data_IF_280587925026
#
_entry.id   IF_280587925026
#
_cell.length_a   1.000
_cell.length_b   1.000
_cell.length_c   1.000
_cell.angle_alpha   90.00
_cell.angle_beta   90.00
_cell.angle_gamma   90.00
#
_symmetry.space_group_name_H-M   'P 1'
#
loop_
_entity.id
_entity.type
_entity.pdbx_description
1 polymer ?
#
# COMPACT_ATOMS: atom_id res chain seq x y z
N UNK A 1 19.42 17.13 1.01
CA UNK A 1 18.05 17.17 0.82
C UNK A 1 17.87 16.11 -0.20
N UNK A 2 17.62 15.33 -0.17
CA UNK A 2 16.82 14.30 -1.72
C UNK A 2 15.23 15.10 -1.68
N UNK A 3 15.21 15.61 -2.71
CA UNK A 3 13.82 15.87 -3.45
C UNK A 3 13.54 14.36 -4.29
N UNK A 4 12.55 13.92 -4.04
CA UNK A 4 12.03 12.67 -4.93
C UNK A 4 10.72 13.68 -5.68
N UNK A 5 11.01 13.48 -7.32
CA UNK A 5 9.60 13.91 -7.74
C UNK A 5 8.33 13.20 -7.53
N UNK A 6 7.53 13.69 -7.09
CA UNK A 6 6.02 12.99 -7.35
C UNK A 6 5.16 13.35 -8.23
N UNK A 7 4.26 12.34 -9.37
CA UNK A 7 3.85 13.27 -10.03
C UNK A 7 2.94 13.56 -9.70
N UNK A 8 1.88 14.55 -10.12
CA UNK A 8 1.12 15.62 -9.82
C UNK A 8 -0.51 15.09 -10.87
N UNK A 9 -0.88 14.40 -10.28
CA UNK A 9 -2.60 14.07 -10.45
C UNK A 9 -3.34 15.58 -11.18
N UNK A 10 -3.47 16.45 -10.16
CA UNK A 10 -3.80 17.83 -10.59
C UNK A 10 -3.39 19.15 -9.63
N UNK A 11 -3.27 20.25 -10.41
CA UNK A 11 -3.21 20.98 -9.35
C UNK A 11 -4.04 22.27 -9.22
N UNK A 12 -3.73 23.40 -7.97
CA UNK A 12 -4.62 24.71 -8.21
C UNK A 12 -4.25 25.35 -7.55
N UNK A 13 -4.08 26.78 -7.61
CA UNK A 13 -3.57 28.07 -7.06
C UNK A 13 -4.64 28.49 -6.71
N UNK A 14 -5.23 29.81 -5.29
CA UNK A 14 -5.91 30.56 -4.91
C UNK A 14 -5.57 31.38 -4.61
N UNK A 15 -5.34 32.80 -5.07
CA UNK A 15 -5.20 34.27 -4.96
C UNK A 15 -5.18 34.15 -3.57
N UNK A 16 -4.79 34.84 -2.78
CA UNK A 16 -5.89 35.47 -1.20
C UNK A 16 -5.65 36.71 -0.94
N UNK A 17 -7.37 37.18 -1.58
CA UNK A 17 -7.83 38.66 -2.09
C UNK A 17 -7.47 39.72 -1.01
N UNK A 18 -6.67 39.35 0.34
CA UNK A 18 -6.32 40.20 0.89
C UNK A 18 -5.05 40.72 1.41
N UNK A 19 -3.60 39.39 0.22
CA UNK A 19 -2.48 39.66 0.13
C UNK A 19 -1.98 41.67 -0.88
N UNK A 20 -1.70 41.81 -0.38
CA UNK A 20 -0.66 42.81 -1.35
C UNK A 20 0.85 42.70 -1.86
N UNK A 21 1.06 41.36 -1.30
CA UNK A 21 2.44 40.15 -1.82
C UNK A 21 2.12 39.62 -2.46
N UNK A 22 0.73 39.06 -3.11
CA UNK A 22 0.70 38.08 -3.97
C UNK A 22 0.61 36.84 -3.60
N UNK A 23 0.09 36.68 -2.35
CA UNK A 23 0.26 35.32 -1.54
C UNK A 23 -0.89 34.32 -2.21
N UNK A 24 -0.85 33.34 -2.28
CA UNK A 24 -1.81 32.32 -3.20
C UNK A 24 -1.80 30.73 -1.91
N UNK A 25 -2.88 30.04 -1.99
CA UNK A 25 -3.07 28.87 -1.38
C UNK A 25 -2.93 27.91 -3.00
N UNK A 26 -1.64 27.38 -2.79
CA UNK A 26 -1.68 25.82 -3.74
C UNK A 26 -2.39 24.72 -3.31
N UNK A 27 -2.60 23.75 -3.89
CA UNK A 27 -3.14 22.20 -3.77
C UNK A 27 -3.14 21.81 -4.34
N UNK A 28 -1.76 20.28 -4.56
CA UNK A 28 -1.77 19.53 -5.34
C UNK A 28 -2.39 17.98 -4.67
N UNK A 29 -2.86 17.04 -5.65
CA UNK A 29 -3.44 16.03 -5.61
C UNK A 29 -2.32 15.16 -6.17
N UNK A 30 -1.72 14.48 -5.31
CA UNK A 30 -0.65 13.55 -5.54
C UNK A 30 -0.95 12.29 -5.12
N UNK A 31 -0.34 11.68 -6.10
CA UNK A 31 -0.44 9.79 -6.85
C UNK A 31 0.51 9.22 -6.09
N UNK A 32 0.98 8.61 -4.86
CA UNK A 32 1.93 8.25 -4.42
C UNK A 32 2.01 6.69 -4.56
N UNK A 33 1.23 5.49 -4.46
CA UNK A 33 1.15 4.30 -4.35
C UNK A 33 1.43 4.03 -5.67
N UNK A 34 0.34 4.26 -7.06
CA UNK A 34 0.69 3.73 -7.80
C UNK A 34 2.27 4.19 -8.81
N UNK A 35 2.74 5.45 -8.31
CA UNK A 35 3.45 5.81 -8.80
C UNK A 35 4.89 4.73 -8.41
N UNK A 36 4.86 4.71 -7.18
CA UNK A 36 5.52 3.93 -6.74
C UNK A 36 5.90 2.32 -7.17
N UNK A 37 4.53 1.98 -7.18
CA UNK A 37 4.96 0.25 -7.91
C UNK A 37 5.48 0.67 -9.31
N UNK A 38 4.95 1.39 -9.95
CA UNK A 38 5.49 1.55 -11.14
C UNK A 38 6.94 1.91 -11.36
N UNK A 39 7.53 3.14 -10.64
CA UNK A 39 8.63 3.32 -10.46
C UNK A 39 9.91 1.78 -10.08
N UNK A 40 9.01 0.62 -9.08
CA UNK A 40 9.26 -0.27 -8.93
C UNK A 40 9.87 -1.19 -9.51
N UNK A 41 8.63 -1.72 -10.50
CA UNK A 41 8.77 -2.67 -11.53
C UNK A 41 9.97 -1.68 -12.87
N UNK A 42 9.74 -0.78 -13.20
CA UNK A 42 10.62 -0.33 -14.18
C UNK A 42 12.46 0.08 -13.58
N UNK A 43 12.57 -0.44 -12.46
CA UNK A 43 13.67 -0.24 -11.80
C UNK A 43 14.21 -1.52 -11.82
N UNK A 44 13.23 -2.58 -11.73
CA UNK A 44 13.63 -4.23 -11.06
C UNK A 44 13.83 -4.63 -12.90
N UNK A 45 13.05 -3.92 -13.89
CA UNK A 45 13.11 -4.67 -15.20
C UNK A 45 14.37 -4.97 -15.86
N UNK A 46 15.73 -4.55 -15.52
CA UNK A 46 16.95 -4.47 -15.90
C UNK A 46 17.56 -6.04 -15.89
N UNK A 47 16.50 -6.61 -14.62
CA UNK A 47 17.24 -8.37 -14.19
C UNK A 47 15.91 -8.76 -14.76
N UNK A 48 16.83 -10.20 -15.15
CA UNK A 48 16.37 -11.67 -15.20
C UNK A 48 15.25 -12.68 -14.66
N UNK A 49 15.87 -12.58 -13.28
CA UNK A 49 15.05 -13.18 -12.86
C UNK A 49 14.18 -12.54 -10.96
N UNK A 50 13.23 -12.06 -11.10
CA UNK A 50 12.98 -11.26 -10.17
C UNK A 50 11.41 -11.54 -9.45
N UNK A 51 11.55 -11.63 -8.49
CA UNK A 51 10.20 -11.48 -7.55
C UNK A 51 9.86 -10.26 -6.86
N UNK A 52 8.92 -9.59 -6.93
CA UNK A 52 9.01 -8.65 -6.07
C UNK A 52 7.44 -8.85 -5.61
N UNK A 53 7.09 -8.78 -4.33
CA UNK A 53 6.15 -9.21 -3.38
C UNK A 53 6.05 -8.09 -2.31
N UNK A 54 4.82 -8.28 -1.54
CA UNK A 54 5.01 -7.91 -0.08
C UNK A 54 3.51 -7.27 -0.11
N UNK A 55 3.37 -6.49 0.56
CA UNK A 55 1.80 -5.84 1.33
C UNK A 55 1.89 -4.51 -0.04
N UNK A 56 1.64 -4.34 -1.32
CA UNK A 56 1.44 -3.23 -2.13
C UNK A 56 0.28 -2.50 -1.40
N UNK A 57 -0.74 -3.04 -1.15
CA UNK A 57 -2.21 -2.11 -0.67
C UNK A 57 -2.59 -1.21 -2.10
N UNK A 58 -2.02 -2.21 -2.94
CA UNK A 58 -3.20 -2.37 -4.15
C UNK A 58 -4.75 -2.32 -4.14
N UNK A 59 -5.62 -1.51 -4.67
CA UNK A 59 -7.00 -2.19 -5.03
C UNK A 59 -7.17 -2.10 -6.76
N UNK A 60 -7.73 -3.46 -6.79
CA UNK A 60 -7.72 -3.24 -8.23
C UNK A 60 -9.09 -2.26 -9.03
N UNK A 61 -9.92 -1.79 -7.98
CA UNK A 61 -10.81 -0.90 -8.33
C UNK A 61 -10.89 0.17 -8.07
N UNK A 62 -10.25 0.93 -7.24
CA UNK A 62 -9.41 2.12 -7.32
C UNK A 62 -8.45 2.17 -7.76
N UNK A 63 -7.51 1.82 -8.28
CA UNK A 63 -6.35 1.83 -8.61
C UNK A 63 -5.97 1.24 -10.74
N UNK A 64 -6.75 -0.24 -10.48
CA UNK A 64 -6.86 -0.43 -12.22
C UNK A 64 -5.91 -1.80 -11.94
N UNK A 65 -5.71 -1.78 -12.88
CA UNK A 65 -4.49 -3.31 -12.88
C UNK A 65 -3.21 -2.92 -12.97
N UNK A 66 -3.15 -3.45 -11.77
CA UNK A 66 -1.51 -3.64 -11.64
C UNK A 66 -0.13 -3.17 -12.48
N UNK A 67 0.60 -2.14 -12.46
CA UNK A 67 1.40 -1.74 -13.45
C UNK A 67 2.72 -2.60 -13.83
N UNK A 68 2.41 -3.89 -14.18
CA UNK A 68 3.39 -4.94 -15.02
C UNK A 68 3.76 -4.10 -15.88
N UNK A 69 4.73 -4.89 -16.46
CA UNK A 69 5.55 -4.27 -17.88
C UNK A 69 5.56 -5.73 -18.62
N UNK A 70 5.77 -6.09 -19.87
CA UNK A 70 5.75 -7.40 -20.75
C UNK A 70 6.89 -8.12 -20.07
N UNK A 71 6.29 -9.58 -19.81
CA UNK A 71 7.03 -10.88 -19.05
C UNK A 71 7.22 -10.65 -17.83
N UNK A 72 6.39 -9.77 -17.32
CA UNK A 72 5.70 -10.09 -16.05
C UNK A 72 4.00 -10.28 -15.69
N UNK A 73 4.31 -11.29 -14.54
CA UNK A 73 3.24 -12.03 -14.29
C UNK A 73 3.03 -11.62 -12.99
N UNK A 74 1.40 -11.63 -12.39
CA UNK A 74 1.06 -12.06 -11.05
C UNK A 74 1.07 -13.38 -10.47
N UNK A 75 1.75 -13.84 -9.84
CA UNK A 75 1.91 -15.32 -9.55
C UNK A 75 0.51 -15.91 -8.87
N UNK A 76 -0.59 -14.75 -8.30
CA UNK A 76 -1.77 -15.38 -7.98
C UNK A 76 -2.41 -15.77 -8.85
N UNK A 77 -2.77 -15.04 -10.07
CA UNK A 77 -3.82 -15.21 -10.91
C UNK A 77 -3.31 -16.07 -12.02
N UNK A 78 -1.94 -16.39 -12.47
CA UNK A 78 -1.90 -17.13 -13.15
C UNK A 78 -1.35 -18.66 -12.92
N UNK A 79 -1.41 -18.97 -11.15
CA UNK A 79 -1.62 -20.42 -10.90
C UNK A 79 -3.00 -20.66 -10.51
N UNK A 80 -3.75 -19.99 -9.72
CA UNK A 80 -5.02 -19.70 -9.17
C UNK A 80 -6.21 -18.74 -10.40
N UNK A 81 -5.86 -19.24 -11.41
CA UNK A 81 -6.78 -18.42 -12.63
C UNK A 81 -8.63 -18.46 -12.14
N UNK A 82 -9.30 -17.63 -11.77
CA UNK A 82 -10.47 -16.97 -11.34
C UNK A 82 -10.87 -16.92 -9.84
N UNK A 83 -9.65 -17.50 -8.88
CA UNK A 83 -9.66 -17.23 -7.75
C UNK A 83 -9.50 -15.78 -7.38
N UNK A 84 -10.51 -15.32 -6.30
CA UNK A 84 -9.61 -13.37 -6.17
C UNK A 84 -8.73 -13.28 -5.03
N UNK A 85 -8.30 -14.40 -4.41
CA UNK A 85 -7.12 -14.17 -3.18
C UNK A 85 -7.33 -13.13 -2.34
N UNK A 86 -8.29 -12.79 -1.67
CA UNK A 86 -8.23 -11.69 -0.50
C UNK A 86 -7.01 -12.50 0.77
N UNK A 87 -5.96 -11.65 0.79
CA UNK A 87 -4.63 -11.33 1.31
C UNK A 87 -5.99 -10.57 3.03
N UNK A 88 -6.31 -9.84 2.62
CA UNK A 88 -6.88 -8.83 3.48
C UNK A 88 -8.88 -8.72 3.41
N UNK A 89 -8.71 -9.74 4.88
CA UNK A 89 -10.38 -10.12 4.84
C UNK A 89 -11.11 -9.61 6.09
N UNK A 90 -11.84 -9.01 6.53
CA UNK A 90 -12.36 -8.03 7.63
C UNK A 90 -14.07 -9.48 7.62
N UNK A 91 -14.42 -10.01 6.64
CA UNK A 91 -15.49 -10.79 6.67
C UNK A 91 -14.90 -12.39 7.67
N UNK A 92 -13.57 -12.77 7.18
CA UNK A 92 -13.31 -14.27 7.42
C UNK A 92 -12.19 -14.41 8.79
N UNK A 93 -11.91 -12.72 8.92
CA UNK A 93 -10.45 -13.03 9.78
C UNK A 93 -11.51 -12.00 11.12
N UNK A 94 -11.75 -12.71 12.18
CA UNK A 94 -12.38 -12.30 12.74
C UNK A 94 -11.08 -11.57 13.92
N UNK A 95 -9.67 -11.29 13.86
CA UNK A 95 -8.56 -10.16 14.52
C UNK A 95 -9.01 -9.21 14.21
N UNK A 96 -10.11 -8.64 12.60
CA UNK A 96 -9.81 -7.61 11.76
C UNK A 96 -11.65 -7.09 12.30
N UNK A 97 -11.86 -6.15 13.59
CA UNK A 97 -12.88 -5.53 14.09
C UNK A 97 -13.10 -4.03 13.23
N UNK A 98 -13.86 -4.50 11.94
CA UNK A 98 -14.48 -3.52 11.22
C UNK A 98 -16.31 -3.59 10.85
N UNK A 99 -16.57 -2.22 11.14
CA UNK A 99 -18.06 -1.90 10.98
C UNK A 99 -18.44 -2.40 9.39
N UNK A 100 -17.69 -2.60 8.39
CA UNK A 100 -17.78 -3.06 7.17
C UNK A 100 -17.00 -4.24 6.79
N UNK A 101 -17.96 -4.89 6.07
CA UNK A 101 -17.07 -5.96 5.24
C UNK A 101 -15.96 -5.24 4.24
N UNK A 102 -14.71 -5.60 4.39
CA UNK A 102 -13.83 -5.15 3.60
C UNK A 102 -12.70 -6.51 3.12
N UNK A 103 -13.08 -6.75 1.76
CA UNK A 103 -12.03 -8.02 1.02
C UNK A 103 -11.15 -7.39 0.03
N UNK A 104 -9.92 -7.32 0.31
CA UNK A 104 -8.76 -7.14 -0.60
C UNK A 104 -8.20 -7.92 -0.86
N UNK A 105 -7.11 -7.98 -1.91
CA UNK A 105 -6.04 -8.30 -2.39
C UNK A 105 -4.82 -7.32 -2.58
N UNK A 106 -4.15 -6.83 -1.01
CA UNK A 106 -3.05 -5.97 -1.03
C UNK A 106 -1.98 -6.63 -1.43
N UNK A 107 -1.95 -7.62 -0.58
CA UNK A 107 -0.71 -8.19 -0.72
C UNK A 107 -0.23 -9.22 -2.17
N UNK A 108 0.94 -8.92 -2.83
CA UNK A 108 0.91 -9.71 -3.76
C UNK A 108 2.10 -10.00 -4.34
N UNK A 109 2.68 -11.31 -5.24
CA UNK A 109 4.49 -11.59 -5.69
C UNK A 109 3.81 -11.36 -7.10
N UNK A 110 4.72 -10.64 -8.08
CA UNK A 110 4.66 -9.86 -9.23
C UNK A 110 6.17 -10.53 -9.71
N UNK A 111 6.51 -10.92 -10.59
CA UNK A 111 7.31 -11.99 -11.53
C UNK A 111 7.83 -12.16 -12.61
N UNK A 112 9.07 -11.69 -12.72
CA UNK A 112 9.34 -11.90 -14.09
C UNK A 112 10.63 -13.08 -13.96
N UNK A 113 10.39 -14.00 -14.70
CA UNK A 113 11.34 -15.11 -14.47
C UNK A 113 11.67 -15.05 -15.80
N UNK A 114 12.79 -15.80 -16.38
CA UNK A 114 13.84 -16.21 -17.58
C UNK A 114 13.91 -17.37 -17.69
N UNK A 115 14.19 -18.15 -16.15
CA UNK A 115 15.04 -19.24 -16.32
C UNK A 115 14.27 -19.97 -15.21
N UNK A 116 13.43 -19.50 -14.46
CA UNK A 116 12.48 -20.17 -13.42
C UNK A 116 10.77 -20.31 -13.88
N UNK A 117 9.97 -21.48 -13.34
CA UNK A 117 8.83 -21.27 -13.48
C UNK A 117 8.06 -21.17 -11.97
N UNK A 118 7.32 -21.14 -11.86
CA UNK A 118 6.58 -20.30 -10.43
C UNK A 118 5.58 -21.65 -10.45
N UNK A 119 5.71 -22.97 -9.67
CA UNK A 119 5.47 -24.01 -9.35
C UNK A 119 3.73 -24.40 -8.68
N UNK A 120 3.63 -23.24 -7.33
CA UNK A 120 2.76 -23.14 -6.52
C UNK A 120 2.66 -21.89 -5.55
N UNK A 121 1.52 -21.71 -5.34
CA UNK A 121 1.53 -20.44 -4.34
C UNK A 121 0.21 -20.87 -3.75
N UNK A 122 0.08 -20.73 -2.31
CA UNK A 122 -0.89 -21.23 -1.45
C UNK A 122 -1.11 -20.25 -0.13
N UNK A 123 -1.95 -19.42 0.28
CA UNK A 123 -3.07 -19.23 1.12
C UNK A 123 -2.63 -19.58 2.32
N UNK A 124 -1.48 -19.09 3.61
CA UNK A 124 -1.18 -19.41 4.57
C UNK A 124 -2.08 -19.12 6.04
N UNK A 125 -1.84 -19.39 7.35
CA UNK A 125 -2.12 -18.48 8.45
C UNK A 125 -4.11 -18.56 8.20
N UNK A 126 -4.45 -19.46 7.77
CA UNK A 126 -5.99 -19.16 8.00
C UNK A 126 -6.90 -19.82 9.14
N UNK A 127 -5.78 -20.63 9.80
CA UNK A 127 -5.87 -21.32 11.09
C UNK A 127 -6.00 -20.34 11.88
N UNK A 128 -6.99 -20.27 12.84
CA UNK A 128 -6.84 -19.42 14.28
C UNK A 128 -5.85 -20.26 14.96
N UNK A 129 -4.97 -19.30 15.60
CA UNK A 129 -4.26 -20.13 16.49
C UNK A 129 -4.81 -20.26 17.85
N UNK A 130 -4.89 -21.67 18.25
CA UNK A 130 -5.46 -22.32 19.25
C UNK A 130 -5.24 -22.46 20.36
N UNK A 131 -4.22 -21.64 20.57
CA UNK A 131 -3.45 -21.75 22.12
C UNK A 131 -3.19 -20.43 22.63
N UNK A 132 -3.47 -19.91 23.99
CA UNK A 132 -3.17 -19.01 24.87
C UNK A 132 -2.28 -18.61 25.18
N UNK A 133 -1.57 -17.77 23.92
CA UNK A 133 -0.74 -16.99 23.46
C UNK A 133 -1.68 -15.36 24.05
N UNK A 134 -1.62 -14.76 25.27
CA UNK A 134 -2.04 -13.87 25.44
C UNK A 134 -0.43 -12.98 25.34
N UNK A 135 -0.81 -12.05 23.77
CA UNK A 135 -0.11 -10.97 23.74
C UNK A 135 -0.04 -10.48 24.56
N UNK A 136 0.76 -9.91 25.48
CA UNK A 136 0.57 -8.94 25.86
C UNK A 136 1.49 -7.62 25.36
N UNK A 137 0.97 -6.68 24.52
CA UNK A 137 1.40 -5.89 23.88
C UNK A 137 1.90 -4.87 25.36
N UNK A 138 3.24 -4.18 24.96
CA UNK A 138 3.24 -3.17 26.20
C UNK A 138 2.58 -2.21 25.14
N UNK A 139 1.47 -1.52 26.03
CA UNK A 139 0.97 -0.20 26.04
C UNK A 139 2.14 0.49 25.95
N UNK A 140 2.40 0.69 24.51
CA UNK A 140 3.29 2.38 24.72
C UNK A 140 2.24 3.39 25.27
N UNK A 141 2.23 3.44 26.55
CA UNK A 141 1.80 4.46 27.45
C UNK A 141 1.80 6.11 26.72
N UNK A 142 0.38 6.24 26.29
CA UNK A 142 0.26 7.23 25.28
C UNK A 142 0.54 8.95 26.30
N UNK A 143 2.29 8.84 26.13
CA UNK A 143 2.65 10.12 26.13
C UNK A 143 2.28 10.73 25.00
N UNK A 144 0.94 11.40 25.21
CA UNK A 144 1.69 12.46 24.36
C UNK A 144 2.17 13.68 24.60
N UNK A 145 2.67 14.45 23.51
CA UNK A 145 3.14 15.73 23.61
C UNK A 145 2.81 16.36 25.11
N UNK A 146 3.45 16.95 26.42
CA UNK A 146 2.99 17.63 27.51
C UNK A 146 3.47 19.02 26.78
N UNK A 147 2.41 19.72 26.35
CA UNK A 147 2.49 21.06 25.94
C UNK A 147 1.87 21.74 27.30
N UNK A 148 3.02 22.24 28.28
CA UNK A 148 2.93 22.93 28.97
C UNK A 148 2.55 24.19 28.68
N UNK A 149 1.50 24.70 28.67
CA UNK A 149 0.66 25.97 29.07
C UNK A 149 0.93 26.53 30.56
N UNK A 150 1.90 27.61 29.88
CA UNK A 150 2.22 28.79 30.87
C UNK A 150 1.74 29.55 31.39
N UNK A 151 0.58 30.06 31.99
CA UNK A 151 0.39 31.39 31.66
C UNK A 151 1.07 31.72 32.96
N UNK A 152 1.69 32.94 32.22
CA UNK A 152 2.08 34.00 33.22
C UNK A 152 1.46 35.01 33.60
N UNK A 153 1.37 35.72 34.59
CA UNK A 153 0.40 36.63 35.22
C UNK A 153 0.94 37.99 34.67
#
# INVERSE_FOLDING_TARGET
MQLSNLPIKCYSCKPFNNSIMGRELCIAEVEVHTVQAREAVKFLEKNQNVIFCGDMNWDDKLDGQFPLSDGWIDAWTELRPGEVGWTYDTKSNKMLSGNRTLQKRLDRFVCKLRDFKISEIEMIGMDAITWSITYQGKENEKTGPKYGASCFT
#
